data_IF_016882596772
#
_entry.id   IF_016882596772
#
_cell.length_a   1.000
_cell.length_b   1.000
_cell.length_c   1.000
_cell.angle_alpha   90.00
_cell.angle_beta   90.00
_cell.angle_gamma   90.00
#
_symmetry.space_group_name_H-M   'P 1'
#
loop_
_entity.id
_entity.type
_entity.pdbx_description
1 polymer ?
#
# COMPACT_ATOMS: atom_id res chain seq x y z
N UNK A 1 1.76 -24.55 19.69
CA UNK A 1 0.70 -23.21 19.59
C UNK A 1 0.73 -22.35 20.51
N UNK A 2 -0.04 -20.85 20.24
CA UNK A 2 -0.12 -19.76 21.18
C UNK A 2 -1.40 -20.06 22.22
N UNK A 3 -1.06 -19.98 23.62
CA UNK A 3 -2.22 -19.85 24.34
C UNK A 3 -2.48 -18.47 25.09
N UNK A 4 -3.89 -18.38 25.31
CA UNK A 4 -4.03 -17.28 25.94
C UNK A 4 -3.48 -17.50 28.01
N UNK A 5 -3.39 -16.94 28.09
CA UNK A 5 -2.64 -17.00 30.05
C UNK A 5 -3.10 -15.64 30.29
N UNK A 6 -3.49 -15.29 31.66
CA UNK A 6 -3.91 -14.32 32.47
C UNK A 6 -3.96 -13.08 31.41
N UNK A 7 -4.55 -12.56 30.45
CA UNK A 7 -4.61 -11.49 29.47
C UNK A 7 -3.39 -11.71 28.30
N UNK A 8 -2.48 -12.77 28.36
CA UNK A 8 -1.30 -12.74 27.40
C UNK A 8 -1.28 -13.74 26.74
N UNK A 9 -0.72 -13.94 25.36
CA UNK A 9 -0.61 -14.85 24.26
C UNK A 9 0.57 -14.98 24.30
N UNK A 10 0.63 -16.76 25.08
CA UNK A 10 2.24 -16.84 25.37
C UNK A 10 2.76 -18.14 24.35
N UNK A 11 3.92 -18.34 23.74
CA UNK A 11 4.45 -19.51 23.04
C UNK A 11 4.17 -20.84 24.38
N UNK A 12 4.63 -21.76 23.54
CA UNK A 12 5.36 -23.50 24.40
C UNK A 12 6.17 -22.53 25.27
N UNK A 13 7.26 -21.53 25.24
CA UNK A 13 7.96 -21.36 25.93
C UNK A 13 7.97 -19.95 27.23
N UNK A 14 6.43 -19.41 27.40
CA UNK A 14 6.41 -18.71 27.90
C UNK A 14 6.53 -17.02 27.36
N UNK A 15 6.56 -16.67 26.31
CA UNK A 15 7.11 -16.07 25.71
C UNK A 15 5.89 -15.32 24.74
N UNK A 16 5.54 -14.21 25.38
CA UNK A 16 4.78 -13.04 24.91
C UNK A 16 4.49 -12.61 23.30
N UNK A 17 3.30 -12.67 22.71
CA UNK A 17 3.01 -12.51 21.35
C UNK A 17 3.66 -11.37 21.40
N UNK A 18 4.21 -10.33 20.73
CA UNK A 18 4.93 -9.02 20.88
C UNK A 18 5.63 -8.83 19.59
N UNK A 19 5.12 -7.25 19.13
CA UNK A 19 5.55 -6.77 17.38
C UNK A 19 5.59 -5.48 17.57
N UNK A 20 6.73 -4.71 17.02
CA UNK A 20 6.47 -3.16 16.30
C UNK A 20 5.66 -2.77 15.42
N UNK A 21 4.75 -2.01 15.25
CA UNK A 21 4.50 -1.31 13.99
C UNK A 21 4.63 -0.20 13.90
N UNK A 22 5.83 0.17 12.81
CA UNK A 22 6.44 1.29 12.00
C UNK A 22 5.89 2.19 11.55
N UNK A 23 5.74 3.01 12.05
CA UNK A 23 5.19 4.32 10.83
C UNK A 23 5.93 5.54 10.81
N UNK A 24 5.70 6.06 9.43
CA UNK A 24 6.52 7.32 8.98
C UNK A 24 6.07 8.77 9.12
N UNK A 25 4.53 8.38 9.65
CA UNK A 25 3.36 9.65 9.71
C UNK A 25 2.73 9.82 10.93
N UNK A 26 2.66 10.67 12.07
CA UNK A 26 1.59 10.57 13.10
C UNK A 26 -0.05 10.93 11.97
N UNK A 27 -0.33 10.80 11.13
CA UNK A 27 -1.71 10.91 10.44
C UNK A 27 -2.27 9.46 10.66
N UNK A 28 -1.48 8.62 10.92
CA UNK A 28 -1.62 7.09 10.47
C UNK A 28 -2.17 6.37 12.28
N UNK A 29 -1.57 7.04 12.96
CA UNK A 29 -1.30 6.81 15.04
C UNK A 29 -2.81 6.35 15.41
N UNK A 30 -3.79 7.89 14.30
CA UNK A 30 -5.43 7.72 14.85
C UNK A 30 -5.99 6.25 14.19
N UNK A 31 -5.25 5.46 13.49
CA UNK A 31 -5.91 4.07 13.10
C UNK A 31 -5.39 3.11 13.20
N UNK A 32 -4.27 3.44 13.64
CA UNK A 32 -3.03 2.11 14.11
C UNK A 32 -3.31 1.93 15.88
N UNK A 33 -3.81 3.26 16.59
CA UNK A 33 -3.97 2.47 18.22
C UNK A 33 -4.99 1.83 18.38
N UNK A 34 -6.48 2.35 18.11
CA UNK A 34 -7.29 1.43 18.04
C UNK A 34 -7.60 -0.11 17.24
N UNK A 35 -6.54 -0.11 16.41
CA UNK A 35 -6.22 -1.32 16.10
C UNK A 35 -5.36 -2.14 17.20
N UNK A 36 -4.32 -1.50 17.74
CA UNK A 36 -3.44 -2.08 18.98
C UNK A 36 -4.15 -2.34 20.60
N UNK A 37 -4.99 -1.69 20.66
CA UNK A 37 -6.24 -1.78 21.69
C UNK A 37 -7.53 -3.05 21.08
N UNK A 38 -7.44 -3.44 20.22
CA UNK A 38 -7.98 -4.45 19.95
C UNK A 38 -7.06 -6.10 19.77
N UNK A 39 -5.77 -5.64 19.61
CA UNK A 39 -5.06 -6.81 20.01
C UNK A 39 -4.77 -7.11 21.63
N UNK A 40 -4.44 -5.71 22.11
CA UNK A 40 -4.49 -6.57 23.45
C UNK A 40 -5.82 -7.28 24.29
N UNK A 41 -6.64 -7.11 23.95
CA UNK A 41 -7.85 -8.02 23.86
C UNK A 41 -7.58 -9.29 23.66
N UNK A 42 -6.95 -9.69 22.75
CA UNK A 42 -6.22 -11.02 22.27
C UNK A 42 -4.93 -11.45 23.29
N UNK A 43 -4.67 -10.58 24.07
CA UNK A 43 -3.36 -10.82 24.84
C UNK A 43 -1.85 -10.60 24.13
N UNK A 44 -2.54 -9.93 23.02
CA UNK A 44 -0.96 -9.64 21.90
C UNK A 44 -0.69 -7.99 22.33
N UNK A 45 0.94 -8.08 22.47
CA UNK A 45 1.45 -6.76 22.73
C UNK A 45 1.96 -6.17 21.24
N UNK A 46 1.28 -5.11 20.61
CA UNK A 46 1.43 -4.21 20.00
C UNK A 46 2.03 -3.34 20.18
N UNK A 47 3.15 -2.84 19.98
CA UNK A 47 3.90 -1.01 20.17
C UNK A 47 3.51 -0.17 19.09
N UNK A 48 3.54 0.81 19.16
CA UNK A 48 3.79 1.71 17.64
C UNK A 48 5.15 2.80 17.52
N UNK A 49 5.57 2.99 16.99
CA UNK A 49 6.97 3.70 16.64
C UNK A 49 6.95 4.35 15.56
N UNK A 50 6.77 6.40 15.69
CA UNK A 50 6.87 6.74 14.71
C UNK A 50 8.43 7.24 14.32
N UNK A 51 9.08 7.22 13.50
CA UNK A 51 10.17 8.00 13.37
C UNK A 51 10.32 8.86 12.00
N UNK A 52 11.18 9.42 11.90
CA UNK A 52 11.55 10.32 10.48
C UNK A 52 11.53 9.45 8.92
N UNK A 53 11.24 10.08 7.90
CA UNK A 53 11.25 9.84 6.53
C UNK A 53 12.62 8.74 6.18
N UNK A 54 13.50 9.43 6.45
CA UNK A 54 14.86 9.06 5.91
C UNK A 54 15.51 7.43 6.76
N UNK A 55 14.97 7.68 8.07
CA UNK A 55 14.97 6.41 9.29
C UNK A 55 14.19 5.16 8.49
N UNK A 56 12.83 5.69 7.79
CA UNK A 56 11.55 5.19 7.33
C UNK A 56 12.33 4.16 6.37
N UNK A 57 12.71 5.12 5.44
CA UNK A 57 13.34 4.29 4.24
C UNK A 57 14.09 3.43 4.19
N UNK A 58 15.50 3.54 4.93
CA UNK A 58 16.31 2.76 5.26
C UNK A 58 15.89 1.45 5.94
N UNK A 59 15.21 0.99 7.01
CA UNK A 59 14.28 0.60 7.51
C UNK A 59 13.49 -0.56 6.81
N UNK A 60 12.98 -0.07 5.76
CA UNK A 60 12.66 -0.56 4.72
C UNK A 60 13.36 -1.35 3.64
N UNK A 61 14.18 -0.37 3.17
CA UNK A 61 15.21 -1.03 2.34
C UNK A 61 16.52 -2.08 2.88
N UNK A 62 16.02 -2.06 4.24
CA UNK A 62 17.16 -3.17 4.86
C UNK A 62 16.13 -4.35 5.31
N UNK A 63 15.03 -4.26 5.52
CA UNK A 63 13.68 -5.17 5.97
C UNK A 63 14.02 -4.93 8.00
N UNK A 64 13.72 -4.20 8.19
CA UNK A 64 14.29 -4.00 9.80
C UNK A 64 12.98 -3.34 10.44
N UNK A 65 12.03 -4.32 10.44
CA UNK A 65 10.45 -3.88 10.55
C UNK A 65 9.70 -5.08 11.23
N UNK A 66 8.97 -5.17 12.14
CA UNK A 66 7.81 -6.55 12.40
C UNK A 66 6.73 -5.87 11.21
N UNK A 67 6.00 -4.97 11.32
CA UNK A 67 5.07 -4.49 10.51
C UNK A 67 4.60 -2.84 10.17
N UNK A 68 4.60 -2.52 9.21
CA UNK A 68 4.65 -1.71 8.98
C UNK A 68 3.20 -1.17 7.84
N UNK A 69 2.68 0.52 7.83
CA UNK A 69 1.64 0.75 6.91
C UNK A 69 2.30 0.59 5.24
N UNK A 70 1.33 -0.03 4.39
CA UNK A 70 2.55 0.16 3.06
C UNK A 70 1.26 0.25 1.94
N UNK A 71 1.78 0.59 0.71
CA UNK A 71 0.42 0.66 -0.65
C UNK A 71 1.08 0.26 -1.63
N UNK A 72 0.75 -0.91 -2.06
CA UNK A 72 1.41 -1.62 -3.10
C UNK A 72 0.45 -0.72 -4.43
N UNK A 73 1.04 0.15 -5.08
CA UNK A 73 0.35 0.39 -6.53
C UNK A 73 0.81 -0.41 -7.66
N UNK A 74 -0.84 -0.67 -8.23
CA UNK A 74 -0.91 -1.23 -9.32
C UNK A 74 -1.75 -0.76 -10.67
N UNK A 75 -1.25 -1.37 -11.32
CA UNK A 75 -1.99 -0.86 -12.60
C UNK A 75 -2.85 -1.67 -13.44
N UNK A 76 -4.13 -1.36 -14.61
CA UNK A 76 -4.87 -2.69 -14.76
C UNK A 76 -3.76 -3.19 -15.59
N UNK A 77 -3.05 -3.00 -16.05
CA UNK A 77 -2.18 -4.04 -17.15
C UNK A 77 -1.04 -4.66 -15.89
N UNK A 78 -1.12 -5.51 -15.31
CA UNK A 78 0.09 -5.92 -14.53
C UNK A 78 0.99 -6.75 -15.06
N UNK A 79 2.24 -6.29 -14.82
CA UNK A 79 3.63 -7.52 -15.73
C UNK A 79 4.72 -7.27 -15.22
N UNK A 80 5.85 -7.16 -15.69
CA UNK A 80 7.00 -7.46 -15.13
C UNK A 80 7.19 -6.62 -13.51
N UNK A 81 6.64 -5.68 -13.27
CA UNK A 81 6.79 -5.24 -12.01
C UNK A 81 6.73 -6.26 -10.98
N UNK A 82 5.42 -7.09 -10.97
CA UNK A 82 5.26 -8.15 -10.18
C UNK A 82 6.44 -9.07 -9.96
N UNK A 83 7.30 -9.26 -10.59
CA UNK A 83 8.43 -9.67 -10.02
C UNK A 83 9.04 -8.98 -8.67
N UNK A 84 9.11 -7.66 -8.56
CA UNK A 84 9.64 -6.94 -7.68
C UNK A 84 8.90 -6.84 -6.43
N UNK A 85 7.43 -7.32 -6.64
CA UNK A 85 6.85 -7.07 -5.52
C UNK A 85 6.30 -8.18 -4.93
N UNK A 86 6.71 -9.64 -5.70
CA UNK A 86 6.15 -10.51 -4.87
C UNK A 86 7.08 -11.64 -5.21
N UNK A 87 7.89 -11.78 -6.10
CA UNK A 87 8.98 -12.91 -6.63
C UNK A 87 10.17 -13.09 -5.49
N UNK A 88 10.23 -14.53 -5.40
CA UNK A 88 11.06 -15.74 -4.18
C UNK A 88 12.63 -13.99 -4.47
N UNK A 89 12.92 -14.12 -5.69
CA UNK A 89 14.29 -13.55 -5.52
C UNK A 89 14.42 -12.21 -5.43
N UNK A 90 13.19 -11.33 -5.29
CA UNK A 90 13.20 -9.97 -4.58
C UNK A 90 13.23 -10.19 -3.11
N UNK A 91 13.22 -11.31 -2.21
CA UNK A 91 12.87 -11.26 -1.08
C UNK A 91 14.18 -11.01 0.07
N UNK A 92 15.23 -10.85 -0.76
CA UNK A 92 16.41 -11.17 -0.41
C UNK A 92 17.35 -9.79 -0.94
N UNK A 93 16.47 -8.99 -1.64
CA UNK A 93 17.15 -7.95 -2.03
C UNK A 93 16.92 -6.75 -2.07
N UNK A 94 18.14 -5.88 -0.85
CA UNK A 94 17.89 -4.59 -0.06
C UNK A 94 17.01 -3.76 -1.49
N UNK A 95 16.34 -2.78 -0.68
CA UNK A 95 15.46 -2.03 -1.10
C UNK A 95 14.65 -2.26 -2.79
N UNK A 96 14.29 -3.60 -2.45
CA UNK A 96 13.24 -4.20 -3.59
C UNK A 96 11.41 -3.84 -2.82
N UNK A 97 10.60 -4.37 -4.00
CA UNK A 97 9.37 -3.72 -3.45
C UNK A 97 8.49 -5.16 -2.45
N UNK A 98 9.45 -6.17 -2.71
CA UNK A 98 8.75 -7.17 -1.65
C UNK A 98 9.08 -7.32 -0.02
N UNK A 99 8.53 -6.04 -0.05
CA UNK A 99 9.20 -6.01 1.83
C UNK A 99 8.41 -6.59 2.73
N UNK A 100 8.04 -7.82 1.88
CA UNK A 100 6.90 -9.10 3.01
C UNK A 100 8.22 -9.88 3.19
N UNK A 101 8.70 -10.08 2.07
CA UNK A 101 10.01 -11.57 1.99
C UNK A 101 9.18 -12.48 1.73
N UNK A 102 7.96 -12.53 1.01
CA UNK A 102 7.66 -13.71 0.31
C UNK A 102 8.60 -14.52 -0.70
N UNK A 103 8.92 -15.91 -0.53
CA UNK A 103 9.23 -16.81 -1.33
C UNK A 103 8.16 -17.88 -1.26
N UNK A 104 7.57 -18.08 -1.96
CA UNK A 104 7.04 -19.21 -2.62
C UNK A 104 6.85 -19.10 -4.34
N UNK A 105 7.33 -20.75 -4.80
CA UNK A 105 7.40 -21.01 -6.16
C UNK A 105 5.78 -21.03 -6.66
N UNK A 106 4.57 -21.46 -6.05
CA UNK A 106 3.41 -20.65 -6.49
C UNK A 106 3.07 -19.72 -7.28
N UNK A 107 4.03 -18.49 -6.50
CA UNK A 107 3.52 -16.93 -6.95
C UNK A 107 4.85 -17.02 -8.16
N UNK A 108 5.64 -17.04 -8.20
CA UNK A 108 6.73 -16.92 -8.79
C UNK A 108 6.05 -17.55 -9.74
N UNK A 109 5.23 -19.01 -10.43
CA UNK A 109 4.90 -19.42 -11.44
C UNK A 109 3.88 -18.70 -12.47
N UNK A 110 2.60 -17.90 -10.70
CA UNK A 110 1.94 -17.34 -11.53
C UNK A 110 2.42 -15.66 -11.55
N UNK A 111 3.59 -15.14 -11.16
CA UNK A 111 4.12 -13.93 -11.98
C UNK A 111 4.83 -14.49 -13.71
N UNK A 112 5.26 -15.39 -13.51
CA UNK A 112 5.83 -15.60 -14.96
C UNK A 112 5.11 -16.27 -15.85
N UNK A 113 3.23 -16.71 -15.34
CA UNK A 113 2.53 -16.71 -16.61
C UNK A 113 1.69 -15.26 -16.49
N UNK A 114 1.44 -14.97 -15.53
CA UNK A 114 1.15 -13.26 -15.90
C UNK A 114 1.95 -12.41 -17.01
N UNK A 115 3.05 -12.42 -16.71
CA UNK A 115 3.74 -11.39 -17.94
C UNK A 115 4.06 -12.13 -19.13
N UNK A 116 3.29 -13.55 -19.40
CA UNK A 116 3.44 -14.20 -20.32
C UNK A 116 2.14 -14.41 -20.97
N UNK A 117 1.10 -13.91 -20.26
CA UNK A 117 -0.47 -13.75 -20.76
C UNK A 117 -0.94 -13.64 -22.29
N UNK A 118 -1.42 -14.16 -22.96
CA UNK A 118 -1.47 -14.51 -24.71
C UNK A 118 -2.55 -13.08 -24.88
N UNK A 119 -3.45 -12.87 -24.34
CA UNK A 119 -4.37 -12.06 -24.20
C UNK A 119 -5.24 -11.19 -22.67
N UNK A 120 -5.83 -10.26 -23.11
CA UNK A 120 -6.58 -9.89 -21.91
C UNK A 120 -7.52 -10.71 -20.84
N UNK A 121 -8.14 -11.56 -21.40
CA UNK A 121 -9.03 -12.82 -20.74
C UNK A 121 -8.02 -13.74 -19.88
N UNK A 122 -7.02 -14.04 -20.77
CA UNK A 122 -5.59 -14.48 -19.83
C UNK A 122 -5.43 -13.86 -18.63
N UNK A 123 -4.53 -12.58 -19.34
CA UNK A 123 -4.26 -11.72 -17.85
C UNK A 123 -5.38 -11.66 -16.98
N UNK A 124 -6.52 -11.33 -16.94
CA UNK A 124 -7.06 -11.37 -15.83
C UNK A 124 -7.44 -12.66 -15.09
N UNK A 125 -7.47 -13.84 -15.73
CA UNK A 125 -7.82 -15.59 -15.33
C UNK A 125 -6.39 -15.31 -13.86
N UNK A 126 -5.35 -15.25 -14.74
CA UNK A 126 -3.83 -15.46 -13.98
C UNK A 126 -3.85 -14.54 -12.69
N UNK A 127 -3.98 -13.16 -13.12
CA UNK A 127 -4.23 -11.80 -11.88
C UNK A 127 -5.38 -12.22 -10.80
N UNK A 128 -6.18 -13.01 -11.24
CA UNK A 128 -7.15 -13.08 -10.12
C UNK A 128 -6.68 -14.46 -9.30
N UNK A 129 -5.88 -15.33 -9.86
CA UNK A 129 -5.53 -16.42 -9.15
C UNK A 129 -3.85 -15.95 -8.16
N UNK A 130 -3.55 -15.01 -8.75
CA UNK A 130 -2.19 -14.24 -7.83
C UNK A 130 -2.56 -13.48 -6.55
N UNK A 131 -3.88 -12.64 -6.90
CA UNK A 131 -4.72 -11.97 -5.94
C UNK A 131 -5.00 -13.39 -4.79
N UNK A 132 -5.62 -14.08 -5.01
CA UNK A 132 -6.46 -15.35 -4.09
C UNK A 132 -5.04 -15.51 -3.48
N UNK A 133 -3.95 -16.11 -4.47
CA UNK A 133 -3.12 -16.75 -3.04
C UNK A 133 -2.50 -15.89 -2.34
N UNK A 134 -1.94 -14.64 -2.78
CA UNK A 134 -1.99 -13.54 -2.07
C UNK A 134 -2.31 -13.34 -1.21
N UNK A 135 -4.13 -13.47 -0.54
CA UNK A 135 -4.67 -13.01 -0.08
C UNK A 135 -4.78 -14.44 1.13
N UNK A 136 -5.02 -15.41 0.77
CA UNK A 136 -5.06 -16.79 1.65
C UNK A 136 -3.56 -17.06 1.94
N UNK A 137 -2.19 -16.51 2.14
CA UNK A 137 -1.33 -16.34 2.43
C UNK A 137 -1.88 -15.55 3.52
N UNK A 138 -2.12 -14.24 3.87
CA UNK A 138 -2.47 -13.56 4.99
C UNK A 138 -0.88 -12.67 5.24
N UNK A 139 -0.23 -12.46 4.16
CA UNK A 139 0.61 -11.68 3.93
C UNK A 139 0.02 -9.86 4.12
N UNK A 140 -0.63 -9.74 4.51
CA UNK A 140 -1.08 -8.41 4.40
C UNK A 140 -2.21 -8.28 5.28
N UNK A 141 -2.56 -7.41 6.10
CA UNK A 141 -3.88 -6.82 6.79
C UNK A 141 -4.58 -5.72 5.97
N UNK A 142 -5.26 -6.54 4.93
CA UNK A 142 -6.14 -5.11 3.69
C UNK A 142 -6.93 -4.31 5.12
N UNK A 143 -6.55 -3.06 4.33
CA UNK A 143 -7.49 -1.82 4.89
C UNK A 143 -8.39 -1.13 3.77
N UNK A 144 -8.24 -0.32 3.46
CA UNK A 144 -8.54 0.48 2.68
C UNK A 144 -8.69 0.94 1.51
N UNK A 145 -9.38 1.59 0.51
CA UNK A 145 -9.17 2.09 -0.84
C UNK A 145 -9.62 3.65 -1.39
N UNK A 146 -9.15 4.11 -1.99
CA UNK A 146 -9.88 5.40 -2.02
C UNK A 146 -10.53 5.19 -4.06
N UNK A 147 -11.79 4.89 -4.00
CA UNK A 147 -12.10 5.35 -5.50
C UNK A 147 -12.57 6.50 -6.42
N UNK A 148 -11.68 7.72 -5.72
CA UNK A 148 -12.21 9.22 -6.32
C UNK A 148 -11.26 9.65 -6.00
N UNK A 149 -10.35 10.59 -7.01
CA UNK A 149 -9.22 11.57 -6.45
C UNK A 149 -9.93 12.67 -5.87
N UNK A 150 -9.48 13.08 -4.73
CA UNK A 150 -9.61 14.48 -3.85
C UNK A 150 -9.32 15.55 -4.60
N UNK A 151 -9.78 16.18 -5.16
CA UNK A 151 -8.27 17.27 -5.87
C UNK A 151 -9.08 18.98 -5.75
N UNK A 152 -8.02 19.75 -4.99
CA UNK A 152 -8.56 21.29 -4.66
C UNK A 152 -7.05 21.95 -5.66
N UNK A 153 -8.30 22.80 -6.41
CA UNK A 153 -7.44 23.59 -7.26
C UNK A 153 -8.48 25.25 -7.64
N UNK A 154 -7.59 25.94 -8.32
CA UNK A 154 -8.33 27.43 -8.64
C UNK A 154 -8.94 26.98 -9.58
N UNK A 155 -10.17 27.65 -9.67
CA UNK A 155 -11.17 27.56 -10.70
C UNK A 155 -11.07 28.47 -12.22
N UNK A 156 -9.72 28.49 -12.35
CA UNK A 156 -9.23 28.78 -13.74
C UNK A 156 -8.35 27.78 -14.88
N UNK A 157 -9.09 26.55 -14.46
CA UNK A 157 -9.10 25.57 -15.40
C UNK A 157 -10.26 24.86 -15.95
N UNK A 158 -10.19 24.53 -17.50
CA UNK A 158 -11.19 24.03 -18.15
C UNK A 158 -10.26 22.77 -18.19
N UNK A 159 -11.43 21.73 -18.46
CA UNK A 159 -11.34 20.03 -18.48
C UNK A 159 -11.64 19.88 -19.99
N UNK A 160 -11.74 18.89 -20.69
CA UNK A 160 -12.28 18.26 -21.67
C UNK A 160 -13.50 17.61 -21.21
N UNK A 161 -14.46 17.76 -22.16
CA UNK A 161 -15.94 17.33 -21.91
C UNK A 161 -15.57 15.82 -21.54
N UNK A 162 -14.50 14.55 -22.56
CA UNK A 162 -14.48 13.17 -22.36
C UNK A 162 -12.99 13.15 -21.57
N UNK A 163 -13.21 12.88 -20.15
CA UNK A 163 -12.27 12.51 -19.18
C UNK A 163 -11.83 11.37 -19.18
N UNK A 164 -10.37 10.74 -19.33
CA UNK A 164 -10.19 9.88 -19.26
C UNK A 164 -10.55 9.09 -17.94
N UNK A 165 -10.65 7.83 -18.31
CA UNK A 165 -11.60 6.75 -17.38
C UNK A 165 -10.78 6.07 -16.09
N UNK A 166 -9.29 6.92 -15.81
CA UNK A 166 -8.32 6.01 -15.04
C UNK A 166 -7.22 7.12 -14.36
N UNK A 167 -7.54 8.05 -14.47
CA UNK A 167 -6.92 9.16 -14.49
C UNK A 167 -7.90 10.13 -14.16
N UNK A 168 -7.07 11.40 -14.11
CA UNK A 168 -7.31 12.73 -13.57
C UNK A 168 -7.61 13.91 -14.99
N UNK A 169 -6.41 13.13 -15.36
CA UNK A 169 -6.23 13.93 -17.00
C UNK A 169 -5.47 15.02 -17.05
N UNK A 170 -4.85 16.04 -15.88
CA UNK A 170 -4.34 17.10 -15.79
C UNK A 170 -3.43 17.67 -16.59
N UNK A 171 -2.83 16.82 -17.27
CA UNK A 171 -1.72 16.73 -18.64
C UNK A 171 -2.87 17.39 -19.91
N UNK A 172 -4.40 17.10 -19.48
CA UNK A 172 -5.20 17.48 -20.53
C UNK A 172 -6.27 18.95 -20.01
N UNK A 173 -5.87 19.51 -18.81
CA UNK A 173 -6.00 20.46 -18.48
C UNK A 173 -5.41 21.68 -19.19
N UNK A 174 -6.66 22.77 -19.31
CA UNK A 174 -5.96 24.06 -19.93
C UNK A 174 -6.31 25.41 -19.19
N UNK A 175 -5.85 26.38 -19.15
CA UNK A 175 -5.92 27.38 -18.56
C UNK A 175 -7.39 28.47 -19.59
N UNK A 176 -8.43 28.60 -18.65
CA UNK A 176 -9.34 29.36 -19.32
C UNK A 176 -8.93 30.77 -18.75
N UNK A 177 -8.72 31.86 -19.93
CA UNK A 177 -8.54 33.03 -19.71
C UNK A 177 -8.97 33.74 -19.08
N UNK A 178 -10.55 33.90 -19.39
CA UNK A 178 -11.28 34.96 -18.72
C UNK A 178 -11.47 34.46 -17.31
N UNK A 179 -11.76 33.59 -16.75
CA UNK A 179 -11.58 33.04 -15.39
C UNK A 179 -10.31 32.88 -14.83
N UNK A 180 -8.89 33.12 -15.29
CA UNK A 180 -7.63 33.08 -14.70
C UNK A 180 -7.50 35.01 -14.43
N UNK A 181 -8.03 35.80 -15.12
CA UNK A 181 -8.10 37.38 -15.36
C UNK A 181 -9.03 37.74 -14.23
N UNK A 182 -9.95 36.88 -14.28
CA UNK A 182 -11.29 37.27 -12.96
C UNK A 182 -10.60 36.98 -11.28
N UNK A 183 -9.65 35.80 -11.57
CA UNK A 183 -9.06 35.76 -9.94
C UNK A 183 -7.91 36.29 -9.60
N UNK A 184 -7.37 36.85 -10.76
CA UNK A 184 -6.33 37.40 -10.53
C UNK A 184 -6.72 39.14 -10.29
N UNK A 185 -7.81 39.56 -10.32
CA UNK A 185 -8.39 40.62 -10.13
C UNK A 185 -9.08 40.53 -8.65
N UNK A 186 -9.46 39.60 -8.55
CA UNK A 186 -10.41 39.53 -7.03
C UNK A 186 -8.63 39.39 -6.06
N UNK A 187 -7.39 38.85 -6.48
CA UNK A 187 -6.31 38.67 -5.43
C UNK A 187 -5.09 39.82 -5.30
N UNK A 188 -5.66 40.35 -6.48
CA UNK A 188 -4.90 41.90 -6.39
C UNK A 188 -6.06 43.20 -5.70
N UNK A 189 -6.85 43.21 -4.86
CA UNK A 189 -7.96 43.83 -4.45
C UNK A 189 -7.94 43.40 -2.88
N UNK A 190 -7.44 42.18 -2.48
CA UNK A 190 -6.85 42.36 -0.76
C UNK A 190 -5.24 42.33 -0.94
#
# INVERSE_FOLDING_TARGET
GWKLNDGKLLNSKGDQFEFEILLVSPAFERIVLPFIDNLEKLGIKASLRTIDSSQYQKRIESFDFDMIVFTFSQSLSPGNEQRNFWGSDAADTNGSRNVIGIKNDVIDILIEKLINAKDREDLITITKALDRVLLWNYYVIPQWHISAYRVLYWDMFDQPKKKPKYSLGFDTWWINQSKFDFINSQRSAN
#
